data_IF_834578932426
#
_entry.id   IF_834578932426
#
_cell.length_a   1.000
_cell.length_b   1.000
_cell.length_c   1.000
_cell.angle_alpha   90.00
_cell.angle_beta   90.00
_cell.angle_gamma   90.00
#
_symmetry.space_group_name_H-M   'P 1'
#
loop_
_entity.id
_entity.type
_entity.pdbx_description
1 polymer ?
#
# COMPACT_ATOMS: atom_id res chain seq x y z
N UNK A 1 -3.80 -20.77 8.49
CA UNK A 1 -4.25 -19.08 8.38
C UNK A 1 -5.68 -19.23 9.66
N UNK A 2 -5.19 -18.57 10.48
CA UNK A 2 -5.76 -18.03 11.42
C UNK A 2 -7.74 -17.75 11.24
N UNK A 3 -7.79 -16.80 10.18
CA UNK A 3 -8.98 -16.08 9.49
C UNK A 3 -9.87 -16.92 8.82
N UNK A 4 -9.48 -18.31 8.31
CA UNK A 4 -10.01 -19.10 7.25
C UNK A 4 -10.18 -20.55 8.06
N UNK A 5 -9.57 -20.75 9.46
CA UNK A 5 -9.49 -21.77 10.19
C UNK A 5 -8.92 -22.75 9.56
N UNK A 6 -8.00 -22.83 8.28
CA UNK A 6 -7.39 -23.56 7.01
C UNK A 6 -5.65 -23.48 7.46
N UNK A 7 -5.30 -25.13 7.62
CA UNK A 7 -4.24 -25.47 7.38
C UNK A 7 -3.62 -25.76 6.31
N UNK A 8 -2.03 -25.70 5.96
CA UNK A 8 -1.48 -25.18 4.42
C UNK A 8 -0.71 -26.22 5.19
N UNK A 9 0.05 -27.33 3.84
CA UNK A 9 1.30 -28.10 4.21
C UNK A 9 2.88 -27.47 3.33
N UNK A 10 2.50 -26.17 2.90
CA UNK A 10 3.65 -25.43 2.63
C UNK A 10 3.30 -24.01 2.22
N UNK A 11 4.59 -23.23 2.00
CA UNK A 11 4.49 -21.76 2.39
C UNK A 11 4.00 -21.19 0.65
N UNK A 12 4.46 -22.29 -0.40
CA UNK A 12 3.72 -21.94 -1.80
C UNK A 12 2.29 -22.42 -1.80
N UNK A 13 1.55 -23.28 -0.76
CA UNK A 13 0.42 -23.05 -1.24
C UNK A 13 -0.05 -22.49 0.12
N UNK A 14 0.48 -21.69 1.18
CA UNK A 14 -0.74 -20.72 1.96
C UNK A 14 -0.52 -19.01 1.31
N UNK A 15 0.48 -19.12 0.24
CA UNK A 15 1.04 -18.24 -0.60
C UNK A 15 -0.17 -17.67 -1.75
N UNK A 16 -0.57 -18.72 -2.42
CA UNK A 16 -1.65 -19.15 -3.57
C UNK A 16 -2.99 -18.73 -2.80
N UNK A 17 -3.31 -19.79 -1.51
CA UNK A 17 -4.27 -19.13 -0.79
C UNK A 17 -4.64 -17.58 -0.37
N UNK A 18 -3.52 -17.21 -0.19
CA UNK A 18 -4.00 -15.66 -0.37
C UNK A 18 -3.97 -15.03 -1.16
N UNK A 19 -3.54 -15.30 -2.39
CA UNK A 19 -3.46 -14.63 -3.59
C UNK A 19 -5.08 -15.23 -4.27
N UNK A 20 -5.69 -16.13 -4.12
CA UNK A 20 -6.99 -16.59 -4.15
C UNK A 20 -8.15 -16.05 -3.18
N UNK A 21 -7.70 -15.89 -2.01
CA UNK A 21 -8.81 -15.81 -1.04
C UNK A 21 -9.49 -13.95 -1.33
N UNK A 22 -10.74 -13.94 -1.41
CA UNK A 22 -11.27 -12.66 -1.39
C UNK A 22 -11.36 -11.93 0.35
N UNK A 23 -10.80 -12.96 1.29
CA UNK A 23 -10.82 -13.00 2.61
C UNK A 23 -9.34 -12.27 3.41
N UNK A 24 -8.68 -12.77 2.20
CA UNK A 24 -7.11 -11.95 3.00
C UNK A 24 -7.21 -11.03 1.48
N UNK A 25 -6.06 -10.00 2.25
CA UNK A 25 -5.57 -8.38 1.59
C UNK A 25 -4.50 -9.17 0.65
N UNK A 26 -4.57 -8.59 -0.50
CA UNK A 26 -3.74 -8.45 -1.67
C UNK A 26 -3.53 -7.48 -1.91
N UNK A 27 -2.21 -6.84 -2.35
CA UNK A 27 -1.89 -5.81 -2.75
C UNK A 27 -2.00 -6.21 -4.28
N UNK A 28 -2.44 -4.12 -4.30
CA UNK A 28 -3.55 -4.22 -6.14
C UNK A 28 -2.74 -3.89 -6.89
N UNK A 29 -1.19 -3.66 -6.80
CA UNK A 29 0.04 -2.99 -7.68
C UNK A 29 0.51 -4.21 -8.53
N UNK A 30 0.88 -5.22 -7.15
CA UNK A 30 1.59 -6.29 -7.96
C UNK A 30 0.98 -7.99 -7.46
N UNK A 31 -0.38 -7.86 -7.02
CA UNK A 31 -1.59 -8.82 -6.75
C UNK A 31 -0.61 -10.11 -5.96
N UNK A 32 0.13 -9.61 -5.29
CA UNK A 32 0.79 -10.70 -4.01
C UNK A 32 -0.37 -10.45 -2.68
N UNK A 33 -0.89 -12.11 -2.26
CA UNK A 33 -1.23 -12.40 -1.47
C UNK A 33 -0.54 -12.07 0.35
N UNK A 34 -1.54 -11.42 0.84
CA UNK A 34 -1.08 -11.65 2.23
C UNK A 34 -1.81 -11.96 3.55
N UNK A 35 -1.31 -12.33 4.50
CA UNK A 35 -2.24 -12.97 5.72
C UNK A 35 -3.00 -11.88 6.31
N UNK A 36 -2.20 -10.76 6.28
CA UNK A 36 -3.43 -9.87 7.29
C UNK A 36 -2.68 -7.99 6.51
N UNK A 37 -4.12 -6.86 6.87
CA UNK A 37 -3.92 -5.95 6.34
C UNK A 37 -2.43 -5.36 6.31
N UNK A 38 -2.30 -5.03 7.85
CA UNK A 38 -0.76 -4.57 8.39
C UNK A 38 0.78 -5.24 7.27
N UNK A 39 0.58 -6.39 7.03
CA UNK A 39 1.82 -6.86 5.99
C UNK A 39 1.32 -6.81 4.55
N UNK A 40 0.11 -6.31 4.32
CA UNK A 40 0.33 -5.55 2.81
C UNK A 40 0.76 -4.43 2.97
N UNK A 41 -0.14 -3.46 3.79
CA UNK A 41 0.43 -2.28 4.01
C UNK A 41 1.86 -2.18 4.43
N UNK A 42 2.83 -2.87 5.42
CA UNK A 42 4.36 -3.05 5.17
C UNK A 42 4.64 -3.60 3.56
N UNK A 43 4.00 -4.12 3.10
CA UNK A 43 4.88 -4.46 1.79
C UNK A 43 4.55 -3.54 1.23
N UNK A 44 3.39 -2.81 0.51
CA UNK A 44 3.28 -1.68 -0.21
C UNK A 44 4.52 -0.50 0.10
N UNK A 45 4.63 0.01 1.62
CA UNK A 45 5.36 0.42 1.87
C UNK A 45 7.11 0.56 1.52
N UNK A 46 6.97 -0.95 1.48
CA UNK A 46 8.82 -0.80 0.80
C UNK A 46 8.92 -1.16 -0.61
N UNK A 47 7.81 -1.70 -0.44
CA UNK A 47 8.27 -2.16 -2.86
C UNK A 47 7.60 -1.10 -3.23
N UNK A 48 6.60 -0.94 -2.88
CA UNK A 48 5.87 0.25 -3.69
C UNK A 48 5.33 1.76 -2.71
N UNK A 49 6.18 2.26 -2.52
CA UNK A 49 6.41 3.19 -1.77
C UNK A 49 6.06 4.47 -2.70
N UNK A 50 6.30 4.58 -4.06
CA UNK A 50 5.72 5.35 -4.64
C UNK A 50 4.15 5.56 -5.12
N UNK A 51 3.71 4.44 -4.83
CA UNK A 51 2.32 4.33 -4.78
C UNK A 51 1.44 4.64 -3.27
N UNK A 52 2.31 4.21 -2.54
CA UNK A 52 1.66 4.44 -0.89
C UNK A 52 1.50 5.63 -0.20
N UNK A 53 0.10 5.77 0.32
CA UNK A 53 0.31 7.22 0.79
C UNK A 53 0.54 6.80 2.28
N UNK A 54 1.36 6.93 2.97
CA UNK A 54 1.73 6.74 4.31
C UNK A 54 0.59 7.82 5.64
N UNK A 55 0.30 8.91 4.74
CA UNK A 55 -0.65 9.58 5.71
C UNK A 55 -2.19 9.02 5.46
N UNK A 56 -2.57 8.29 4.51
CA UNK A 56 -3.98 7.75 4.44
C UNK A 56 -3.55 6.08 4.82
N UNK A 57 -2.46 5.95 4.72
CA UNK A 57 -2.49 4.07 4.92
C UNK A 57 -3.29 3.34 3.49
N UNK A 58 -2.80 3.82 2.83
CA UNK A 58 -3.55 3.48 1.53
C UNK A 58 -2.98 3.59 0.23
N UNK A 59 -2.85 2.85 -0.76
CA UNK A 59 -2.18 2.45 -2.22
C UNK A 59 -3.33 3.02 -2.94
N UNK A 60 -2.75 3.81 -3.77
CA UNK A 60 -3.39 4.73 -5.21
C UNK A 60 -2.93 4.19 -6.45
N UNK A 61 -3.61 4.19 -7.32
CA UNK A 61 -3.26 4.12 -8.61
C UNK A 61 -2.19 5.27 -9.25
N UNK A 62 -2.34 6.41 -8.70
CA UNK A 62 -1.45 7.78 -9.26
C UNK A 62 -1.52 8.15 -7.72
N UNK A 63 -0.14 7.77 -7.30
CA UNK A 63 0.12 8.57 -6.02
C UNK A 63 0.34 10.22 -5.94
N UNK A 64 1.21 10.62 -7.20
CA UNK A 64 1.24 12.04 -7.67
C UNK A 64 -0.26 12.65 -7.79
N UNK A 65 -0.98 12.37 -8.17
CA UNK A 65 -2.38 12.60 -8.24
C UNK A 65 -3.36 12.84 -6.81
N UNK A 66 -3.13 11.88 -6.50
CA UNK A 66 -3.95 11.56 -4.88
C UNK A 66 -3.02 13.31 -4.40
N UNK A 67 -2.13 13.03 -4.05
CA UNK A 67 -1.37 14.02 -3.59
C UNK A 67 -2.12 15.59 -3.97
N UNK A 68 -1.80 15.71 -5.42
CA UNK A 68 -2.63 17.12 -5.81
C UNK A 68 -3.90 17.04 -5.76
N UNK A 69 -4.72 16.10 -5.31
CA UNK A 69 -6.04 16.10 -5.54
C UNK A 69 -6.67 16.24 -3.96
N UNK A 70 -5.72 15.68 -3.09
CA UNK A 70 -6.36 15.88 -2.00
C UNK A 70 -5.94 16.90 -1.05
N UNK A 71 -6.96 17.16 -0.47
CA UNK A 71 -7.21 18.48 -0.11
C UNK A 71 -6.84 18.00 1.76
N UNK A 72 -6.19 17.24 2.51
CA UNK A 72 -5.69 16.62 3.71
C UNK A 72 -4.56 16.94 3.59
N UNK A 73 -3.61 17.02 2.15
CA UNK A 73 -2.47 16.94 2.60
C UNK A 73 -1.85 18.32 2.65
N UNK A 74 -0.88 18.68 3.23
CA UNK A 74 -0.26 20.09 3.46
C UNK A 74 0.02 19.85 1.71
N UNK A 75 -0.33 21.52 1.16
CA UNK A 75 0.41 21.94 0.18
C UNK A 75 1.40 22.55 0.35
N UNK A 76 2.72 22.34 0.06
CA UNK A 76 4.04 23.62 0.20
C UNK A 76 2.96 24.78 -0.49
N UNK A 77 3.39 25.90 0.25
CA UNK A 77 2.89 27.47 0.02
C UNK A 77 4.07 27.93 -0.58
N UNK A 78 5.14 27.26 -0.28
CA UNK A 78 6.35 27.94 -1.20
C UNK A 78 6.74 27.08 -2.74
N UNK A 79 6.33 25.95 -2.78
CA UNK A 79 6.55 25.08 -4.25
C UNK A 79 5.67 25.36 -5.86
N UNK A 80 6.01 26.04 -6.44
CA UNK A 80 5.14 26.03 -7.62
C UNK A 80 4.09 24.91 -7.83
N UNK A 81 2.98 25.16 -8.59
CA UNK A 81 1.84 24.01 -8.33
C UNK A 81 2.28 23.04 -9.07
N UNK A 82 2.95 23.05 -10.11
CA UNK A 82 3.37 21.99 -11.08
C UNK A 82 4.37 21.21 -10.28
N UNK A 83 4.92 21.51 -9.36
CA UNK A 83 6.59 20.45 -9.18
C UNK A 83 6.65 20.04 -7.61
N UNK A 84 5.42 20.24 -7.46
CA UNK A 84 5.21 19.46 -5.90
C UNK A 84 4.76 18.15 -5.61
N UNK A 85 5.71 16.84 -6.16
CA UNK A 85 4.67 16.05 -5.79
C UNK A 85 5.55 15.63 -4.46
N UNK A 86 3.91 15.23 -3.06
CA UNK A 86 4.25 15.32 -2.05
C UNK A 86 5.79 14.40 -1.75
N UNK A 87 6.32 15.21 -0.96
CA UNK A 87 7.88 14.28 -0.82
C UNK A 87 7.68 13.64 0.62
N UNK A 88 8.31 11.76 0.48
CA UNK A 88 8.26 11.29 1.47
C UNK A 88 8.83 12.67 2.48
N UNK A 89 8.56 12.84 3.81
CA UNK A 89 9.56 13.37 4.57
C UNK A 89 10.98 12.69 4.63
N UNK A 90 12.26 13.16 4.06
CA UNK A 90 13.53 13.48 3.89
C UNK A 90 14.02 14.13 5.55
N UNK A 91 14.28 12.71 6.50
CA UNK A 91 14.67 13.19 7.97
C UNK A 91 15.69 14.28 8.25
N UNK A 92 15.49 15.57 8.79
CA UNK A 92 16.58 16.00 9.73
C UNK A 92 16.60 16.15 10.96
#
# INVERSE_FOLDING_TARGET
CEQCERSFKSQVSLDEHFRGSPNHPKCHVCGRGFRNQPHCDAHCKMIHASAFCMQCQRVFDNLENHYKSSLFHPKCAWCEPERCVGFPAEEA
#
